data_IF_937096512572
#
_entry.id   IF_937096512572
#
_cell.length_a   1.000
_cell.length_b   1.000
_cell.length_c   1.000
_cell.angle_alpha   90.00
_cell.angle_beta   90.00
_cell.angle_gamma   90.00
#
_symmetry.space_group_name_H-M   'P 1'
#
loop_
_entity.id
_entity.type
_entity.pdbx_description
1 polymer ?
#
# COMPACT_ATOMS: atom_id res chain seq x y z
N UNK A 1 2.17 32.78 0.00
CA UNK A 1 1.65 32.36 1.21
C UNK A 1 1.21 32.38 2.11
N UNK A 2 -0.05 31.84 2.08
CA UNK A 2 -1.54 32.75 2.95
C UNK A 2 -1.33 32.02 4.55
N UNK A 3 -1.73 32.98 5.41
CA UNK A 3 -1.51 32.83 6.92
C UNK A 3 -2.40 31.44 7.63
N UNK A 4 -3.32 31.01 6.52
CA UNK A 4 -3.87 29.27 6.79
C UNK A 4 -2.83 28.50 6.39
N UNK A 5 -1.75 28.45 5.25
CA UNK A 5 -0.82 27.46 5.03
C UNK A 5 0.57 27.76 6.05
N UNK A 6 0.87 28.30 6.33
CA UNK A 6 1.76 28.75 7.26
C UNK A 6 1.02 28.07 9.10
N UNK A 7 -0.23 28.12 9.27
CA UNK A 7 -1.00 27.44 10.26
C UNK A 7 -0.73 25.72 10.28
N UNK A 8 -1.09 25.36 9.01
CA UNK A 8 -0.89 24.25 8.43
C UNK A 8 0.13 23.43 8.84
N UNK A 9 1.39 24.13 8.21
CA UNK A 9 2.51 23.57 8.43
C UNK A 9 2.93 23.57 10.27
N UNK A 10 2.74 24.96 10.65
CA UNK A 10 2.88 24.33 12.55
C UNK A 10 2.33 23.39 13.27
N UNK A 11 1.08 22.54 12.27
CA UNK A 11 0.03 21.77 13.08
C UNK A 11 1.34 20.35 12.64
N UNK A 12 0.94 20.64 11.19
CA UNK A 12 2.62 18.94 11.15
C UNK A 12 3.73 19.06 11.74
N UNK A 13 4.33 20.33 11.86
CA UNK A 13 5.26 19.91 12.23
C UNK A 13 5.20 19.60 14.28
N UNK A 14 3.78 20.03 15.05
CA UNK A 14 3.74 19.46 16.01
C UNK A 14 3.62 17.95 15.76
N UNK A 15 2.85 17.64 14.68
CA UNK A 15 2.18 16.15 14.74
C UNK A 15 4.17 15.27 14.83
N UNK A 16 4.47 15.51 13.68
CA UNK A 16 5.71 15.20 13.19
C UNK A 16 6.99 15.03 14.63
N UNK A 17 6.83 16.40 15.66
CA UNK A 17 7.67 16.32 17.07
C UNK A 17 6.81 15.18 18.21
N UNK A 18 5.45 14.56 17.76
CA UNK A 18 5.23 14.23 19.31
C UNK A 18 4.13 15.23 19.80
N UNK A 19 4.27 16.50 19.79
CA UNK A 19 3.69 17.65 20.55
C UNK A 19 2.09 17.16 20.67
N UNK A 20 1.61 16.51 19.40
CA UNK A 20 -0.07 16.40 19.12
C UNK A 20 -0.03 14.93 18.03
N UNK A 21 -1.31 13.99 19.02
CA UNK A 21 -1.28 12.90 18.35
C UNK A 21 -2.17 12.79 17.47
N UNK A 22 -1.39 12.53 16.49
CA UNK A 22 -2.09 12.31 15.12
C UNK A 22 -0.71 11.03 14.27
N UNK A 23 -0.97 10.48 13.17
CA UNK A 23 0.13 9.91 12.53
C UNK A 23 1.03 10.89 11.76
N UNK A 24 2.21 10.74 11.86
CA UNK A 24 3.50 12.01 11.41
C UNK A 24 3.57 11.36 9.97
N UNK A 25 3.83 12.79 9.42
CA UNK A 25 4.16 12.59 7.89
C UNK A 25 4.97 11.38 7.41
N UNK A 26 5.80 10.75 7.90
CA UNK A 26 6.75 9.54 8.07
C UNK A 26 5.77 8.08 7.85
N UNK A 27 4.78 8.10 9.01
CA UNK A 27 4.11 6.89 9.15
C UNK A 27 3.03 7.20 8.04
N UNK A 28 2.81 8.10 7.68
CA UNK A 28 1.53 8.09 6.67
C UNK A 28 2.33 7.64 5.29
N UNK A 29 4.18 7.83 4.97
CA UNK A 29 4.43 7.98 4.02
C UNK A 29 4.66 6.13 4.01
N UNK A 30 5.21 5.88 4.63
CA UNK A 30 5.18 4.13 5.12
C UNK A 30 3.61 3.36 4.52
N UNK A 31 2.65 3.89 5.16
CA UNK A 31 1.40 3.62 4.72
C UNK A 31 1.40 3.13 3.66
N UNK A 32 1.65 4.47 3.07
CA UNK A 32 1.49 4.52 1.12
C UNK A 32 2.33 3.68 0.53
N UNK A 33 3.37 3.68 0.53
CA UNK A 33 4.43 2.75 0.31
C UNK A 33 3.81 1.23 0.45
N UNK A 34 3.74 0.39 1.68
CA UNK A 34 2.64 -0.49 2.06
C UNK A 34 1.75 -0.78 1.13
N UNK A 35 0.78 -0.14 1.34
CA UNK A 35 -0.23 -0.16 0.13
C UNK A 35 -0.43 -0.23 -1.41
N UNK A 36 0.82 0.31 -1.87
CA UNK A 36 1.18 0.21 -3.43
C UNK A 36 1.72 -1.41 -3.20
N UNK A 37 2.61 -1.52 -2.52
CA UNK A 37 3.62 -3.39 -2.25
C UNK A 37 2.82 -4.31 -1.82
N UNK A 38 1.29 -3.90 -1.39
CA UNK A 38 0.27 -5.21 -0.34
C UNK A 38 -0.32 -4.99 -2.36
N UNK A 39 -0.92 -3.84 -2.86
CA UNK A 39 -1.51 -4.23 -4.13
C UNK A 39 -0.83 -4.70 -5.34
N UNK A 40 0.20 -4.73 -5.37
CA UNK A 40 0.84 -5.26 -6.06
C UNK A 40 1.68 -7.27 -6.00
N UNK A 41 1.06 -7.04 -4.83
CA UNK A 41 1.74 -8.38 -4.51
C UNK A 41 0.29 -9.29 -4.47
N UNK A 42 -0.96 -8.86 -4.50
CA UNK A 42 -1.97 -9.29 -4.69
C UNK A 42 -2.64 -9.60 -6.13
N UNK A 43 -1.75 -8.46 -7.15
CA UNK A 43 -2.17 -8.76 -8.34
C UNK A 43 -1.13 -9.97 -9.35
N UNK A 44 0.19 -9.99 -7.90
CA UNK A 44 1.31 -10.94 -8.76
C UNK A 44 0.55 -12.22 -8.32
N UNK A 45 0.41 -12.78 -7.13
CA UNK A 45 -0.41 -13.63 -6.61
C UNK A 45 -1.83 -14.28 -7.36
N UNK A 46 -2.46 -13.36 -7.95
CA UNK A 46 -3.99 -13.66 -8.76
C UNK A 46 -2.97 -14.31 -9.95
N UNK A 47 -2.37 -13.93 -10.91
CA UNK A 47 -1.35 -14.32 -11.96
C UNK A 47 -1.07 -15.76 -11.60
N UNK A 48 -0.07 -15.68 -10.45
CA UNK A 48 0.30 -17.32 -10.32
C UNK A 48 -1.16 -18.34 -10.22
N UNK A 49 -1.93 -17.85 -9.74
CA UNK A 49 -3.34 -18.65 -8.95
C UNK A 49 -3.70 -19.25 -10.40
N UNK A 50 -3.68 -18.34 -11.49
CA UNK A 50 -4.43 -18.16 -12.49
C UNK A 50 -3.63 -19.10 -13.47
N UNK A 51 -2.47 -19.03 -13.54
CA UNK A 51 -1.87 -19.96 -13.90
C UNK A 51 -1.60 -21.19 -13.17
N UNK A 52 -1.60 -21.73 -12.30
CA UNK A 52 -1.55 -23.09 -11.83
C UNK A 52 -2.83 -24.03 -11.96
N UNK A 53 -4.13 -22.91 -12.05
CA UNK A 53 -5.54 -23.80 -12.35
C UNK A 53 -5.59 -23.87 -13.67
N UNK A 54 -4.76 -23.11 -14.60
CA UNK A 54 -4.81 -23.01 -16.03
C UNK A 54 -3.62 -24.66 -15.95
N UNK A 55 -2.41 -24.36 -15.38
CA UNK A 55 -1.55 -25.98 -15.63
C UNK A 55 -1.94 -27.22 -15.07
N UNK A 56 -2.73 -27.14 -13.72
CA UNK A 56 -3.38 -28.07 -13.61
C UNK A 56 -4.42 -28.79 -14.49
N UNK A 57 -5.17 -27.94 -15.32
CA UNK A 57 -6.30 -28.56 -16.22
C UNK A 57 -5.50 -29.35 -17.48
N UNK A 58 -4.38 -28.40 -18.01
CA UNK A 58 -3.76 -29.12 -19.22
C UNK A 58 -2.80 -30.26 -18.71
N UNK A 59 -2.36 -30.62 -17.50
CA UNK A 59 -1.46 -31.90 -17.09
C UNK A 59 -2.72 -32.87 -16.08
N UNK A 60 -3.46 -32.69 -16.67
CA UNK A 60 -4.60 -33.90 -16.17
C UNK A 60 -4.80 -34.89 -17.19
N UNK A 61 -4.61 -35.85 -16.30
CA UNK A 61 -4.41 -37.14 -17.78
C UNK A 61 -5.77 -37.65 -17.88
N UNK A 62 -6.57 -37.45 -17.65
CA UNK A 62 -8.18 -37.22 -18.13
C UNK A 62 -8.58 -36.64 -19.05
N UNK A 63 -8.04 -35.69 -19.00
CA UNK A 63 -8.88 -34.52 -19.95
C UNK A 63 -7.71 -34.53 -21.42
N UNK A 64 -6.69 -35.64 -21.79
CA UNK A 64 -6.12 -36.40 -22.57
C UNK A 64 -6.81 -36.81 -23.53
#
# INVERSE_FOLDING_TARGET
MGKESVRRWVRQAQIDSGHRQAATSEELAEIRELKVKVRRLEEDNEILRRASIFFAGALDPRTR
#
